data_IF_697638485524
#
_entry.id   IF_697638485524
#
_cell.length_a   1.000
_cell.length_b   1.000
_cell.length_c   1.000
_cell.angle_alpha   90.00
_cell.angle_beta   90.00
_cell.angle_gamma   90.00
#
_symmetry.space_group_name_H-M   'P 1'
#
loop_
_entity.id
_entity.type
_entity.pdbx_description
1 polymer ?
#
# COMPACT_ATOMS: atom_id res chain seq x y z
N UNK A 1 -5.12 20.49 5.42
CA UNK A 1 -4.35 19.29 6.26
C UNK A 1 -3.37 18.35 5.10
N UNK A 2 -1.99 18.34 4.93
CA UNK A 2 -1.37 17.18 4.00
C UNK A 2 -1.64 15.77 4.88
N UNK A 3 -2.42 14.52 4.56
CA UNK A 3 -2.12 13.56 5.29
C UNK A 3 -1.07 12.51 5.04
N UNK A 4 -0.30 11.90 5.88
CA UNK A 4 0.27 11.35 5.22
C UNK A 4 0.00 9.92 5.00
N UNK A 5 0.05 9.42 4.25
CA UNK A 5 -0.29 8.02 3.24
C UNK A 5 0.74 6.76 2.97
N UNK A 6 0.71 5.93 3.50
CA UNK A 6 1.41 4.45 2.98
C UNK A 6 0.33 3.48 2.03
N UNK A 7 0.75 2.98 1.03
CA UNK A 7 -0.15 1.99 0.23
C UNK A 7 0.67 0.83 0.12
N UNK A 8 -0.63 -0.26 0.01
CA UNK A 8 -0.10 -1.42 0.20
C UNK A 8 -0.64 -2.20 -0.62
N UNK A 9 -0.09 -2.95 -1.69
CA UNK A 9 -0.87 -4.23 -2.65
C UNK A 9 -0.55 -5.72 -2.09
N UNK A 10 -2.13 -6.17 -2.06
CA UNK A 10 -1.84 -7.24 -2.04
C UNK A 10 -1.94 -8.20 -2.54
N UNK A 11 -0.79 -9.23 -3.69
CA UNK A 11 -0.91 -10.20 -4.23
C UNK A 11 0.07 -10.75 -4.43
N UNK A 12 0.05 -12.13 -4.12
CA UNK A 12 1.09 -13.34 -4.92
C UNK A 12 1.29 -13.02 -5.93
N UNK A 13 0.91 -12.97 -7.25
CA UNK A 13 1.36 -12.61 -8.68
C UNK A 13 2.11 -11.33 -8.60
N UNK A 14 1.34 -10.60 -7.91
CA UNK A 14 2.16 -8.89 -8.05
C UNK A 14 3.08 -8.58 -7.37
N UNK A 15 3.45 -9.50 -5.87
CA UNK A 15 4.80 -10.14 -5.20
C UNK A 15 5.76 -10.67 -6.11
N UNK A 16 5.50 -11.51 -6.62
CA UNK A 16 6.22 -12.49 -7.39
C UNK A 16 6.79 -12.02 -8.92
N UNK A 17 6.60 -10.77 -9.04
CA UNK A 17 6.68 -9.76 -10.79
C UNK A 17 5.68 -10.87 -11.55
N UNK A 18 4.80 -11.80 -11.76
CA UNK A 18 4.05 -12.11 -12.93
C UNK A 18 3.18 -11.50 -13.38
N UNK A 19 2.25 -10.60 -12.32
CA UNK A 19 1.50 -9.95 -12.42
C UNK A 19 2.47 -8.28 -11.95
N UNK A 20 1.47 -6.92 -13.31
CA UNK A 20 2.36 -5.58 -13.01
C UNK A 20 1.37 -4.96 -11.67
N UNK A 21 1.17 -4.63 -10.38
CA UNK A 21 0.39 -3.82 -9.61
C UNK A 21 0.19 -2.65 -10.28
N UNK A 22 -1.33 -2.60 -10.52
CA UNK A 22 -2.18 -1.34 -11.08
C UNK A 22 -2.66 -0.67 -10.30
N UNK A 23 -3.14 -1.65 -9.10
CA UNK A 23 -3.83 -0.88 -7.91
C UNK A 23 -3.38 0.39 -7.12
N UNK A 24 -1.98 -0.01 -6.40
CA UNK A 24 -1.02 0.75 -6.25
C UNK A 24 -0.76 2.16 -6.35
N UNK A 25 -0.51 2.17 -8.01
CA UNK A 25 -0.12 3.29 -8.90
C UNK A 25 -1.43 4.72 -8.46
N UNK A 26 -2.92 3.16 -9.30
CA UNK A 26 -4.07 4.14 -9.00
C UNK A 26 -4.44 4.74 -7.95
N UNK A 27 -3.99 4.25 -6.91
CA UNK A 27 -4.72 5.05 -4.66
C UNK A 27 -3.29 5.72 -4.81
N UNK A 28 -2.41 5.91 -5.60
CA UNK A 28 -1.39 7.11 -5.37
C UNK A 28 -1.51 7.77 -6.09
N UNK A 29 -1.98 8.35 -7.46
CA UNK A 29 -2.61 8.74 -8.09
C UNK A 29 -4.03 9.67 -7.82
N UNK A 30 -4.94 9.05 -7.23
CA UNK A 30 -5.85 9.96 -6.39
C UNK A 30 -5.57 10.04 -5.05
N UNK A 31 -4.56 10.05 -4.56
CA UNK A 31 -4.14 10.73 -2.96
C UNK A 31 -3.52 11.75 -3.76
N UNK A 32 -2.72 11.75 -4.73
CA UNK A 32 -1.62 12.99 -5.01
C UNK A 32 -2.96 13.87 -5.42
N UNK A 33 -3.91 13.57 -6.33
CA UNK A 33 -5.12 14.77 -6.29
C UNK A 33 -5.90 14.96 -5.58
N UNK A 34 -5.65 14.11 -4.36
CA UNK A 34 -6.18 14.49 -3.35
C UNK A 34 -5.23 15.14 -2.42
N UNK A 35 -4.48 15.82 -2.95
CA UNK A 35 -3.34 16.93 -1.94
C UNK A 35 -2.88 16.27 -0.81
N UNK A 36 -2.79 14.04 -0.97
CA UNK A 36 -2.23 13.53 0.10
C UNK A 36 -0.76 13.60 -0.34
N UNK A 37 0.30 12.85 0.93
CA UNK A 37 2.03 13.10 0.56
C UNK A 37 1.68 10.93 0.55
N UNK A 38 2.15 10.59 -0.01
CA UNK A 38 2.73 9.04 0.15
C UNK A 38 3.93 9.10 0.80
N UNK A 39 3.92 8.67 1.52
CA UNK A 39 5.57 8.35 2.58
C UNK A 39 5.72 6.95 1.97
N UNK A 40 5.03 6.37 1.63
CA UNK A 40 5.53 4.61 1.53
C UNK A 40 4.75 3.82 1.05
N UNK A 41 5.43 3.08 -0.04
CA UNK A 41 4.95 1.98 -1.08
C UNK A 41 5.40 0.77 -0.74
N UNK A 42 4.01 -0.31 -1.01
CA UNK A 42 5.07 -1.75 -0.69
C UNK A 42 4.46 -2.74 -1.39
N UNK A 43 4.61 -3.79 -2.30
CA UNK A 43 3.44 -5.13 -2.81
C UNK A 43 4.01 -6.20 -1.79
N UNK A 44 2.94 -6.77 -1.62
CA UNK A 44 3.09 -8.29 -0.42
C UNK A 44 2.61 -9.18 -0.89
N UNK A 45 2.93 -10.49 -0.81
CA UNK A 45 1.73 -11.64 -0.68
C UNK A 45 0.66 -11.91 0.10
N UNK A 46 -0.08 -12.67 -0.34
CA UNK A 46 -1.64 -12.95 0.44
C UNK A 46 -1.31 -13.57 1.75
N UNK A 47 -0.24 -13.08 2.56
CA UNK A 47 0.24 -13.89 3.96
C UNK A 47 0.28 -12.46 5.24
N UNK A 48 -0.98 -12.80 5.85
CA UNK A 48 -1.01 -12.21 7.05
C UNK A 48 0.12 -11.77 8.22
N UNK A 49 1.36 -12.55 7.87
CA UNK A 49 2.39 -11.96 9.00
C UNK A 49 3.05 -11.20 8.42
N UNK A 50 2.94 -11.04 6.81
CA UNK A 50 3.74 -9.95 5.83
C UNK A 50 3.03 -8.67 6.23
N UNK A 51 1.51 -8.93 5.46
CA UNK A 51 0.59 -7.71 5.79
C UNK A 51 0.90 -6.80 7.17
N UNK A 52 1.03 -7.48 8.36
CA UNK A 52 0.53 -6.65 9.31
C UNK A 52 2.07 -6.30 10.13
N UNK A 53 3.20 -6.88 9.27
CA UNK A 53 4.56 -6.38 9.67
C UNK A 53 4.85 -5.03 8.67
N UNK A 54 3.86 -5.27 7.26
CA UNK A 54 4.37 -4.19 6.46
C UNK A 54 3.22 -2.44 7.34
N UNK A 55 2.26 -3.06 7.67
CA UNK A 55 1.24 -2.06 8.19
C UNK A 55 1.89 -1.42 9.49
N UNK A 56 2.63 -2.63 10.42
CA UNK A 56 3.66 -2.00 11.47
C UNK A 56 4.55 -0.83 10.94
N UNK A 57 5.14 -1.19 10.12
CA UNK A 57 6.67 -0.45 9.56
C UNK A 57 5.87 0.31 9.18
N UNK A 58 4.72 0.85 8.12
CA UNK A 58 4.17 1.83 7.91
C UNK A 58 3.86 2.85 8.94
N UNK A 59 3.51 2.49 10.07
CA UNK A 59 2.78 2.98 11.04
C UNK A 59 4.03 3.98 11.45
N UNK A 60 4.92 3.43 11.92
CA UNK A 60 6.19 3.91 12.60
C UNK A 60 7.09 4.81 11.23
N UNK A 61 6.49 4.86 10.23
CA UNK A 61 7.38 5.77 9.59
C UNK A 61 6.33 7.02 9.46
N UNK A 62 5.14 6.85 10.04
CA UNK A 62 4.38 8.00 10.54
C UNK A 62 3.22 8.11 9.33
N UNK A 63 3.20 7.12 8.47
CA UNK A 63 1.78 6.98 7.93
C UNK A 63 0.30 6.89 8.69
N UNK A 64 -0.12 8.18 8.83
CA UNK A 64 -1.53 8.17 9.41
C UNK A 64 -2.87 7.90 8.90
N UNK A 65 -2.63 7.14 7.71
CA UNK A 65 -3.40 6.63 6.79
C UNK A 65 -2.95 5.35 6.00
N UNK A 66 -3.15 4.70 6.25
CA UNK A 66 -2.91 2.94 5.19
C UNK A 66 -4.10 2.66 3.99
N UNK A 67 -3.71 2.44 3.31
CA UNK A 67 -4.59 1.72 2.17
C UNK A 67 -4.00 0.82 1.34
N UNK A 68 -4.78 -0.48 1.47
CA UNK A 68 -4.76 -1.51 1.42
C UNK A 68 -5.50 -1.75 -0.18
N UNK A 69 -5.01 -2.60 -1.26
CA UNK A 69 -5.38 -3.08 -2.12
C UNK A 69 -5.43 -4.58 -2.70
N UNK A 70 -6.22 -5.59 -3.01
CA UNK A 70 -6.26 -6.68 -3.21
C UNK A 70 -5.96 -7.68 -1.68
N UNK A 71 -6.51 -8.72 -1.52
CA UNK A 71 -6.44 -9.90 -0.71
C UNK A 71 -7.91 -9.44 0.52
N UNK A 72 -9.02 -9.20 -0.21
CA UNK A 72 -10.36 -8.91 0.37
C UNK A 72 -11.12 -9.75 -0.02
N UNK A 73 -11.48 -11.03 -1.01
CA UNK A 73 -12.18 -11.36 -1.81
C UNK A 73 -12.57 -12.56 -0.58
#
# INVERSE_FOLDING_TARGET
>A
MQMQVGIITISDRASAGEYKDLGGPALKDVGQKAGWQVLAEAIVPDDATRIQETIRSFSQQGCGLILTTGGTG
#
